data_IF_278836931021
#
_entry.id   IF_278836931021
#
_cell.length_a   1.000
_cell.length_b   1.000
_cell.length_c   1.000
_cell.angle_alpha   90.00
_cell.angle_beta   90.00
_cell.angle_gamma   90.00
#
_symmetry.space_group_name_H-M   'P 1'
#
loop_
_entity.id
_entity.type
_entity.pdbx_description
1 polymer ?
#
# COMPACT_ATOMS: atom_id res chain seq x y z
N UNK A 1 -12.08 0.30 14.61
CA UNK A 1 -10.91 -0.28 13.78
C UNK A 1 -9.84 0.38 13.07
N UNK A 2 -8.87 0.39 13.55
CA UNK A 2 -7.39 1.28 12.96
C UNK A 2 -7.23 0.56 11.71
N UNK A 3 -6.95 1.83 10.88
CA UNK A 3 -6.36 1.04 9.11
C UNK A 3 -5.23 0.77 9.41
N UNK A 4 -4.72 -0.60 8.98
CA UNK A 4 -3.50 -1.20 9.16
C UNK A 4 -2.80 -1.06 7.53
N UNK A 5 -1.50 -1.10 8.01
CA UNK A 5 -0.48 -0.59 6.44
C UNK A 5 0.70 -1.07 6.55
N UNK A 6 1.51 -2.17 5.44
CA UNK A 6 2.48 -2.52 5.05
C UNK A 6 2.96 -1.19 4.29
N UNK A 7 4.36 -0.72 4.81
CA UNK A 7 5.19 0.19 3.82
C UNK A 7 6.22 -0.93 3.27
N UNK A 8 6.78 -1.03 1.98
CA UNK A 8 7.43 -1.83 0.83
C UNK A 8 8.41 -1.17 0.23
N UNK A 9 9.14 -0.41 0.47
CA UNK A 9 10.29 0.07 -0.20
C UNK A 9 11.77 0.10 0.51
N UNK A 10 12.94 -0.20 -0.16
CA UNK A 10 13.95 0.05 0.16
C UNK A 10 15.05 1.41 0.45
N UNK A 11 13.86 2.38 0.07
CA UNK A 11 14.21 4.22 0.50
C UNK A 11 14.02 4.48 1.41
N UNK A 12 15.06 5.04 1.97
CA UNK A 12 14.57 5.67 3.55
C UNK A 12 13.79 6.81 3.52
N UNK A 13 14.14 7.29 2.57
CA UNK A 13 12.82 8.79 2.53
C UNK A 13 11.73 8.31 1.91
N UNK A 14 11.30 7.77 1.33
CA UNK A 14 9.93 7.18 1.17
C UNK A 14 9.42 6.33 2.84
N UNK A 15 10.07 5.45 2.90
CA UNK A 15 9.59 4.76 4.24
C UNK A 15 9.56 5.83 5.67
N UNK A 16 10.16 6.90 5.96
CA UNK A 16 9.94 7.75 6.53
C UNK A 16 8.83 9.12 6.05
N UNK A 17 8.76 9.34 4.98
CA UNK A 17 7.45 9.87 4.56
C UNK A 17 5.85 9.13 5.20
N UNK A 18 6.20 8.00 4.40
CA UNK A 18 5.08 7.05 4.71
C UNK A 18 5.13 6.71 6.30
N UNK A 19 5.72 6.76 7.44
CA UNK A 19 5.43 6.71 8.36
C UNK A 19 5.01 8.01 9.07
N UNK A 20 5.72 9.16 8.51
CA UNK A 20 4.98 10.45 8.86
C UNK A 20 3.78 11.08 8.88
N UNK A 21 3.14 10.06 7.55
CA UNK A 21 1.54 10.18 6.74
C UNK A 21 1.03 9.13 7.86
N UNK A 22 1.56 8.00 8.28
CA UNK A 22 0.76 7.16 8.70
C UNK A 22 0.38 8.01 10.32
N UNK A 23 1.51 8.48 10.94
CA UNK A 23 1.22 8.83 12.27
C UNK A 23 0.12 10.03 12.44
N UNK A 24 0.40 10.77 11.48
CA UNK A 24 -0.92 11.65 11.31
C UNK A 24 -2.09 11.74 11.00
N UNK A 25 -2.25 10.26 9.84
CA UNK A 25 -3.55 10.17 9.79
C UNK A 25 -4.14 9.37 10.32
N UNK A 26 -3.39 8.30 11.75
CA UNK A 26 -3.76 7.42 12.72
C UNK A 26 -3.74 6.18 12.11
N UNK A 27 -2.74 5.91 10.76
CA UNK A 27 -3.03 4.66 10.38
C UNK A 27 -1.89 3.91 10.89
N UNK A 28 -2.15 2.34 11.29
CA UNK A 28 -0.76 1.35 12.04
C UNK A 28 -0.36 0.58 11.10
N UNK A 29 1.61 1.29 11.14
CA UNK A 29 2.06 0.64 10.46
C UNK A 29 2.67 -0.84 10.80
N UNK A 30 2.32 -1.78 10.19
CA UNK A 30 2.53 -3.44 10.61
C UNK A 30 3.95 -3.63 10.39
N UNK A 31 4.37 -3.13 9.58
CA UNK A 31 6.03 -3.57 9.00
C UNK A 31 6.38 -2.95 7.78
N UNK A 32 7.90 -2.84 7.74
CA UNK A 32 8.43 -2.45 6.84
C UNK A 32 9.12 -3.24 5.94
N UNK A 33 8.92 -3.48 4.76
CA UNK A 33 9.53 -4.90 3.94
C UNK A 33 10.67 -3.71 3.47
N UNK A 34 11.77 -4.79 2.63
CA UNK A 34 12.92 -4.07 2.04
C UNK A 34 13.15 -5.10 0.45
N UNK A 35 12.66 -5.76 0.64
CA UNK A 35 12.58 -7.20 -0.50
C UNK A 35 11.12 -7.74 -0.64
N UNK A 36 10.97 -8.21 -1.83
CA UNK A 36 9.81 -9.07 -2.30
C UNK A 36 9.11 -10.01 -1.30
N UNK A 37 9.88 -10.84 -0.80
CA UNK A 37 9.77 -11.71 0.03
C UNK A 37 9.40 -11.81 1.39
N UNK A 38 9.88 -10.66 1.81
CA UNK A 38 9.72 -9.96 3.21
C UNK A 38 8.05 -9.52 2.74
N UNK A 39 7.93 -8.88 2.10
CA UNK A 39 6.32 -8.19 1.41
C UNK A 39 5.80 -9.11 1.24
N UNK A 40 5.47 -10.13 0.71
CA UNK A 40 5.04 -10.89 1.02
C UNK A 40 4.66 -12.17 2.12
N UNK A 41 5.30 -12.21 2.47
CA UNK A 41 5.50 -12.92 3.78
C UNK A 41 4.23 -12.51 4.92
N UNK A 42 4.66 -10.52 5.27
CA UNK A 42 4.23 -9.77 5.77
C UNK A 42 2.37 -9.81 5.37
N UNK A 43 2.30 -9.85 4.62
CA UNK A 43 0.78 -9.84 3.93
C UNK A 43 0.15 -11.43 4.36
N UNK A 44 0.95 -12.16 4.12
CA UNK A 44 0.38 -13.77 4.23
C UNK A 44 0.16 -13.63 6.32
N UNK A 45 0.81 -13.14 6.47
CA UNK A 45 1.27 -13.29 8.21
C UNK A 45 0.05 -12.33 8.73
N UNK A 46 -0.05 -11.28 8.20
CA UNK A 46 -0.49 -9.91 9.08
C UNK A 46 -1.73 -9.40 8.37
N UNK A 47 -2.15 -9.68 6.87
CA UNK A 47 -3.43 -9.18 5.93
C UNK A 47 -3.49 -7.84 6.09
N UNK A 48 -2.97 -6.62 6.34
CA UNK A 48 -2.65 -5.62 6.11
C UNK A 48 -3.86 -5.15 5.02
N UNK A 49 -4.35 -4.23 5.44
CA UNK A 49 -5.58 -3.18 4.48
C UNK A 49 -5.15 -2.67 3.11
N UNK A 50 -3.62 -2.27 3.53
CA UNK A 50 -3.12 -1.91 2.00
C UNK A 50 -1.48 -2.05 2.40
N UNK A 51 -0.40 -2.45 1.20
CA UNK A 51 0.94 -2.30 1.11
C UNK A 51 0.96 -0.65 0.11
N UNK A 52 1.79 0.50 1.00
CA UNK A 52 2.45 1.41 0.45
C UNK A 52 3.42 0.84 -0.03
N UNK A 53 3.69 1.10 -1.46
CA UNK A 53 4.81 0.76 -2.28
C UNK A 53 5.31 1.97 -3.22
N UNK A 54 6.10 2.15 -3.43
CA UNK A 54 7.13 3.44 -4.05
C UNK A 54 7.06 2.67 -5.82
N UNK A 55 7.40 3.51 -6.71
CA UNK A 55 6.98 3.72 -8.15
C UNK A 55 8.14 2.75 -8.45
N UNK A 56 9.41 2.94 -7.98
CA UNK A 56 10.95 2.51 -8.60
C UNK A 56 11.03 0.96 -7.98
N UNK A 57 10.15 0.83 -6.90
CA UNK A 57 10.01 -0.56 -6.23
C UNK A 57 8.93 -1.15 -6.74
N UNK A 58 8.30 -1.02 -7.28
CA UNK A 58 6.79 -1.45 -8.28
C UNK A 58 7.45 -1.93 -9.32
N UNK A 59 8.04 -0.49 -10.12
CA UNK A 59 8.62 -0.75 -11.81
C UNK A 59 9.56 -2.18 -11.75
N UNK A 60 10.08 -2.11 -10.78
CA UNK A 60 11.62 -3.80 -10.47
C UNK A 60 10.99 -4.87 -10.15
N UNK A 61 9.33 -5.01 -9.53
CA UNK A 61 9.15 -6.42 -9.12
C UNK A 61 7.51 -6.39 -9.38
N UNK A 62 7.13 -6.04 -10.70
CA UNK A 62 5.93 -6.40 -11.09
C UNK A 62 5.02 -7.53 -10.93
N UNK A 63 5.89 -8.65 -10.61
CA UNK A 63 5.51 -10.55 -10.45
C UNK A 63 4.66 -10.73 -9.37
N UNK A 64 5.59 -9.36 -7.89
CA UNK A 64 5.65 -9.45 -7.18
C UNK A 64 4.47 -9.01 -6.20
N UNK A 65 3.85 -7.65 -7.25
CA UNK A 65 3.14 -6.75 -6.88
C UNK A 65 1.62 -7.59 -7.89
N UNK A 66 1.37 -8.20 -8.65
CA UNK A 66 0.92 -9.46 -9.12
C UNK A 66 0.55 -10.39 -8.19
N UNK A 67 1.19 -10.86 -7.37
CA UNK A 67 0.96 -12.03 -5.91
C UNK A 67 0.45 -11.23 -5.13
N UNK A 68 0.91 -10.33 -4.86
CA UNK A 68 -0.04 -9.41 -3.75
C UNK A 68 -1.33 -9.06 -3.71
N UNK A 69 -1.25 -8.85 -5.04
CA UNK A 69 -3.00 -8.71 -5.73
C UNK A 69 -3.78 -9.47 -5.46
N UNK A 70 -2.65 -10.94 -5.72
CA UNK A 70 -3.70 -12.16 -6.05
C UNK A 70 -3.95 -12.83 -4.85
N UNK A 71 -2.37 -12.55 -3.95
CA UNK A 71 -2.29 -14.08 -2.61
C UNK A 71 -3.36 -13.00 -1.21
N UNK A 72 -3.12 -11.39 -1.55
CA UNK A 72 -3.70 -11.02 -0.67
C UNK A 72 -5.12 -10.24 -0.92
N UNK A 73 -5.98 -11.01 -0.66
CA UNK A 73 -7.43 -11.74 -0.64
C UNK A 73 -8.08 -10.18 -0.75
N UNK A 74 -7.64 -9.57 0.63
CA UNK A 74 -7.89 -8.05 0.88
C UNK A 74 -6.93 -6.81 1.22
N UNK A 75 -5.91 -7.07 0.78
CA UNK A 75 -4.91 -6.05 1.15
C UNK A 75 -4.97 -5.28 -0.25
N UNK A 76 -4.73 -4.17 -0.41
CA UNK A 76 -4.91 -3.31 -1.64
C UNK A 76 -3.14 -2.79 -1.81
N UNK A 77 -2.61 -3.16 -2.61
CA UNK A 77 -1.33 -2.43 -3.17
C UNK A 77 -1.34 -0.62 -3.51
N UNK A 78 -0.80 -0.13 -3.01
CA UNK A 78 -1.01 1.31 -3.66
C UNK A 78 0.46 1.96 -3.93
N UNK A 79 0.70 2.06 -5.08
CA UNK A 79 2.23 2.60 -5.69
C UNK A 79 1.99 4.37 -5.74
N UNK A 80 2.81 5.04 -4.93
CA UNK A 80 3.11 5.90 -4.73
C UNK A 80 4.44 6.34 -4.85
N UNK A 81 4.27 8.15 -5.89
CA UNK A 81 5.65 8.66 -6.53
C UNK A 81 5.23 9.61 -5.43
N UNK A 82 6.54 9.70 -4.73
CA UNK A 82 6.75 11.37 -4.39
C UNK A 82 6.92 12.65 -4.64
N UNK A 83 7.53 12.36 -6.18
CA UNK A 83 7.81 13.74 -6.88
C UNK A 83 7.45 13.78 -7.97
N UNK A 84 5.57 13.13 -8.09
CA UNK A 84 4.59 13.30 -8.69
C UNK A 84 3.14 14.19 -7.71
N UNK A 85 3.83 13.54 -6.47
CA UNK A 85 2.34 13.95 -5.70
C UNK A 85 1.52 13.05 -6.11
N UNK A 86 1.78 11.89 -6.68
CA UNK A 86 0.71 11.05 -7.35
C UNK A 86 0.74 10.07 -6.40
N UNK A 87 -0.41 9.28 -6.41
CA UNK A 87 -0.60 7.88 -6.02
C UNK A 87 -1.78 7.05 -6.90
N UNK A 88 -1.17 6.03 -7.03
CA UNK A 88 -1.76 5.37 -8.16
C UNK A 88 -1.98 3.91 -7.15
N UNK A 89 -3.89 3.42 -7.16
CA UNK A 89 -4.36 2.10 -6.23
C UNK A 89 -4.17 1.36 -7.36
N UNK A 90 -3.54 0.02 -6.86
CA UNK A 90 -3.98 -1.03 -7.85
C UNK A 90 -4.26 -2.43 -7.58
N UNK A 91 -5.80 -2.46 -7.58
CA UNK A 91 -6.25 -3.38 -7.34
C UNK A 91 -7.38 -4.35 -8.78
N UNK A 92 -6.12 -4.77 -9.09
CA UNK A 92 -6.39 -5.73 -10.61
C UNK A 92 -7.42 -4.22 -12.05
N UNK A 93 -7.01 -3.22 -11.31
CA UNK A 93 -7.29 -2.55 -11.83
C UNK A 93 -6.44 -0.78 -11.83
N UNK A 94 -6.04 -0.08 -12.77
CA UNK A 94 -4.56 1.26 -12.62
C UNK A 94 -5.64 2.11 -12.15
N UNK A 95 -5.71 2.69 -10.99
CA UNK A 95 -6.57 4.69 -10.68
C UNK A 95 -6.06 5.18 -10.43
N UNK A 96 -5.44 6.78 -10.96
CA UNK A 96 -5.16 7.45 -10.24
C UNK A 96 -5.21 7.98 -9.41
N UNK A 97 -5.19 8.13 -7.96
CA UNK A 97 -5.36 9.54 -6.74
C UNK A 97 -4.53 10.65 -6.87
N UNK A 98 -5.53 11.39 -7.26
CA UNK A 98 -4.19 12.77 -7.31
C UNK A 98 -4.10 13.50 -5.71
N UNK A 99 -5.01 13.09 -5.03
CA UNK A 99 -4.96 13.94 -3.59
C UNK A 99 -4.98 12.34 -2.44
N UNK A 100 -4.10 12.80 -1.32
CA UNK A 100 -4.85 11.90 0.28
C UNK A 100 -6.08 11.70 0.02
N UNK A 101 -6.89 12.20 0.36
CA UNK A 101 -8.40 11.98 0.51
C UNK A 101 -8.81 11.29 -0.95
N UNK A 102 -8.22 11.46 -1.92
CA UNK A 102 -8.57 10.40 -2.79
C UNK A 102 -8.41 8.53 -2.56
N UNK A 103 -6.88 8.90 -1.89
CA UNK A 103 -6.40 7.57 -1.51
C UNK A 103 -7.19 7.17 -0.28
N UNK A 104 -7.39 7.73 0.67
CA UNK A 104 -8.71 7.62 2.04
C UNK A 104 -10.12 6.72 1.17
N UNK A 105 -10.17 7.39 0.54
CA UNK A 105 -11.82 7.36 -0.24
C UNK A 105 -11.54 5.88 -0.93
N UNK A 106 -10.42 5.64 -1.31
CA UNK A 106 -10.25 4.02 -1.78
C UNK A 106 -10.24 3.44 -0.77
N UNK A 107 -9.19 3.36 0.25
CA UNK A 107 -9.19 2.59 1.15
C UNK A 107 -10.75 2.02 1.80
N UNK A 108 -11.34 3.41 2.19
CA UNK A 108 -12.64 3.06 2.43
C UNK A 108 -13.66 2.31 1.72
N UNK A 109 -13.91 3.00 0.43
CA UNK A 109 -14.78 2.05 -0.28
C UNK A 109 -14.95 0.64 -0.50
N UNK A 110 -13.55 0.07 -0.44
CA UNK A 110 -13.67 -1.47 -0.44
C UNK A 110 -14.04 -1.89 0.48
N UNK A 111 -14.10 -1.02 2.06
CA UNK A 111 -14.33 -1.86 3.21
C UNK A 111 -15.43 -1.67 3.66
N UNK A 112 -16.88 -0.68 2.40
CA UNK A 112 -17.86 -0.70 2.20
C UNK A 112 -18.57 -1.49 1.74
N UNK A 113 -17.60 -2.62 0.61
CA UNK A 113 -18.44 -3.55 -0.23
C UNK A 113 -17.81 -4.60 0.08
N UNK A 114 -17.48 -4.46 1.40
CA UNK A 114 -17.11 -5.82 2.09
C UNK A 114 -18.05 -6.21 2.91
N UNK A 115 -19.12 -5.47 3.43
CA UNK A 115 -20.32 -5.62 4.78
C UNK A 115 -21.88 -5.72 4.26
N UNK A 116 -21.57 -5.84 2.28
CA UNK A 116 -22.74 -6.09 1.90
C UNK A 116 -22.72 -7.23 1.55
#
# INVERSE_FOLDING_TARGET
MRCAVLIWSNRPAFVRAMRSLADREGLEVQGIARTPEAALRCVQMHQPNAVLVDRETEGQHPDTIVRLMVEGVRTKVIAMDLVDEAAIVLQGWRTRAATIRDLMQVIEGSLASQAA
#
